data_IF_500364335479
#
_entry.id   IF_500364335479
#
_cell.length_a   1.000
_cell.length_b   1.000
_cell.length_c   1.000
_cell.angle_alpha   90.00
_cell.angle_beta   90.00
_cell.angle_gamma   90.00
#
_symmetry.space_group_name_H-M   'P 1'
#
loop_
_entity.id
_entity.type
_entity.pdbx_description
1 polymer ?
#
# COMPACT_ATOMS: atom_id res chain seq x y z
N UNK A 1 10.16 8.70 0.37
CA UNK A 1 8.04 8.60 1.29
C UNK A 1 7.67 7.81 0.31
N UNK A 2 7.48 8.61 -1.33
CA UNK A 2 7.23 7.56 -2.45
C UNK A 2 7.21 6.68 -2.28
N UNK A 3 8.43 6.13 -2.92
CA UNK A 3 9.30 4.71 -2.83
C UNK A 3 9.44 4.12 -1.97
N UNK A 4 9.28 4.64 -0.31
CA UNK A 4 8.91 3.84 1.02
C UNK A 4 7.54 3.39 0.61
N UNK A 5 6.39 4.11 0.38
CA UNK A 5 5.13 3.75 0.10
C UNK A 5 4.33 2.41 -0.88
N UNK A 6 5.64 2.92 -1.90
CA UNK A 6 5.26 1.74 -3.24
C UNK A 6 6.34 0.57 -2.25
N UNK A 7 7.58 0.55 -2.13
CA UNK A 7 8.49 -0.49 -1.23
C UNK A 7 7.36 -1.40 -0.32
N UNK A 8 6.91 -0.66 0.68
CA UNK A 8 5.89 -1.23 1.62
C UNK A 8 4.72 -2.09 1.16
N UNK A 9 4.50 -1.30 -0.01
CA UNK A 9 3.21 -2.08 -0.33
C UNK A 9 3.32 -3.86 -1.25
N UNK A 10 5.15 -3.35 -1.82
CA UNK A 10 5.02 -4.63 -2.94
C UNK A 10 5.64 -5.80 -1.87
N UNK A 11 6.16 -5.44 -0.29
CA UNK A 11 6.87 -5.93 0.30
C UNK A 11 5.64 -6.64 0.79
N UNK A 12 4.51 -6.04 1.44
CA UNK A 12 3.71 -6.69 2.11
C UNK A 12 2.43 -7.81 1.06
N UNK A 13 2.27 -7.14 0.06
CA UNK A 13 2.20 -8.01 -1.17
C UNK A 13 2.96 -9.32 -1.27
N UNK A 14 4.23 -9.29 -1.18
CA UNK A 14 5.12 -10.14 -1.51
C UNK A 14 5.38 -11.07 -0.32
N UNK A 15 5.23 -10.79 1.17
CA UNK A 15 4.71 -11.62 1.99
C UNK A 15 3.43 -11.80 2.08
N UNK A 16 2.46 -11.64 1.94
CA UNK A 16 1.17 -12.19 1.87
C UNK A 16 0.70 -13.03 0.52
N UNK A 17 1.52 -13.31 -0.52
CA UNK A 17 1.70 -13.94 -1.61
C UNK A 17 2.08 -15.39 -1.11
N UNK A 18 3.70 -15.41 -0.42
CA UNK A 18 4.70 -15.75 0.17
C UNK A 18 4.33 -16.12 1.47
N UNK A 19 3.37 -16.24 1.93
CA UNK A 19 3.23 -16.66 3.67
C UNK A 19 3.21 -17.93 4.04
N UNK A 20 2.69 -18.63 2.58
CA UNK A 20 2.49 -20.36 3.74
C UNK A 20 3.51 -20.76 3.55
N UNK A 21 4.98 -20.69 2.41
CA UNK A 21 5.98 -21.42 2.01
C UNK A 21 7.04 -20.67 3.49
N UNK A 22 6.83 -19.12 3.55
CA UNK A 22 7.79 -18.16 4.18
C UNK A 22 7.11 -18.75 5.85
N UNK A 23 5.97 -18.80 6.21
CA UNK A 23 5.52 -18.63 7.89
C UNK A 23 4.78 -20.00 8.21
N UNK A 24 4.66 -20.66 7.71
CA UNK A 24 3.35 -21.59 7.63
C UNK A 24 2.37 -21.70 7.64
N UNK A 25 1.80 -20.02 7.47
CA UNK A 25 0.12 -19.62 7.58
C UNK A 25 -0.35 -19.58 6.46
N UNK A 26 -1.12 -21.12 6.52
CA UNK A 26 -2.32 -22.11 5.55
C UNK A 26 -3.39 -20.48 5.41
N UNK A 27 -3.38 -20.58 3.94
CA UNK A 27 -4.62 -19.57 3.58
C UNK A 27 -5.64 -20.33 3.32
N UNK A 28 -6.12 -20.06 4.39
CA UNK A 28 -8.09 -20.16 4.68
C UNK A 28 -8.27 -20.85 5.82
N UNK A 29 -7.51 -21.07 6.86
CA UNK A 29 -7.53 -21.51 8.34
C UNK A 29 -7.87 -19.93 9.09
N UNK A 30 -9.01 -19.82 9.55
CA UNK A 30 -9.38 -18.51 9.93
C UNK A 30 -9.09 -17.81 11.12
N UNK A 31 -8.02 -18.69 12.35
CA UNK A 31 -6.71 -18.01 13.08
C UNK A 31 -5.49 -17.83 12.68
N UNK A 32 -5.10 -18.43 11.58
CA UNK A 32 -3.59 -17.72 10.93
C UNK A 32 -4.11 -16.39 10.54
N UNK A 33 -5.17 -16.35 9.23
CA UNK A 33 -5.73 -15.39 8.01
C UNK A 33 -6.16 -14.27 8.92
N UNK A 34 -6.61 -14.39 10.16
CA UNK A 34 -7.11 -13.57 11.35
C UNK A 34 -5.08 -12.88 11.65
N UNK A 35 -4.86 -13.29 12.59
CA UNK A 35 -3.77 -12.84 12.85
C UNK A 35 -3.22 -12.21 12.13
N UNK A 36 -2.63 -12.75 10.75
CA UNK A 36 -1.86 -12.02 9.92
C UNK A 36 -1.79 -11.05 9.13
N UNK A 37 -3.50 -10.99 9.10
CA UNK A 37 -4.09 -9.81 8.86
C UNK A 37 -3.95 -8.45 9.50
N UNK A 38 -3.70 -8.93 10.76
CA UNK A 38 -4.15 -7.45 12.13
C UNK A 38 -2.92 -7.36 12.14
N UNK A 39 -2.08 -8.57 12.43
CA UNK A 39 -0.76 -8.27 13.19
C UNK A 39 0.45 -7.57 12.07
N UNK A 40 0.24 -8.33 10.68
CA UNK A 40 1.06 -7.84 9.73
C UNK A 40 0.45 -6.67 8.59
N UNK A 41 -0.23 -7.03 7.45
CA UNK A 41 -1.23 -6.88 6.11
C UNK A 41 -1.87 -5.48 5.95
N UNK A 42 -2.39 -5.91 7.75
CA UNK A 42 -3.80 -3.82 7.46
C UNK A 42 -2.61 -2.96 8.01
N UNK A 43 -1.82 -2.99 8.97
CA UNK A 43 -1.13 -1.86 9.96
C UNK A 43 -0.35 -1.53 8.56
N UNK A 44 0.62 -2.70 7.50
CA UNK A 44 1.50 -2.28 6.65
C UNK A 44 0.68 -1.46 5.22
N UNK A 45 -0.27 -2.26 5.04
CA UNK A 45 -1.13 -1.47 3.77
C UNK A 45 -1.67 0.06 4.60
N UNK A 46 -2.14 0.69 5.77
CA UNK A 46 -2.08 1.49 6.21
C UNK A 46 -1.21 2.20 6.36
N UNK A 47 0.37 2.27 6.68
CA UNK A 47 1.15 3.06 6.54
C UNK A 47 1.74 3.17 5.13
N UNK A 48 1.54 2.03 3.94
CA UNK A 48 1.39 2.10 2.84
C UNK A 48 0.59 3.44 2.05
N UNK A 49 -0.19 3.61 2.75
CA UNK A 49 -1.33 4.69 2.13
C UNK A 49 -1.23 6.18 3.04
N UNK A 50 -1.23 6.04 4.10
CA UNK A 50 -0.43 7.55 4.93
C UNK A 50 0.49 8.31 4.30
N UNK A 51 1.71 7.35 4.11
CA UNK A 51 2.50 7.80 3.29
C UNK A 51 2.77 8.21 1.67
N UNK A 52 1.51 7.55 1.06
CA UNK A 52 1.10 8.04 -0.38
C UNK A 52 0.42 9.20 -0.29
N UNK A 53 -0.37 9.50 0.56
CA UNK A 53 -1.31 10.31 0.68
C UNK A 53 -0.43 11.62 0.96
N UNK A 54 0.29 11.10 2.16
CA UNK A 54 1.44 12.57 2.18
C UNK A 54 2.01 12.94 0.88
N UNK A 55 2.65 11.79 0.22
CA UNK A 55 3.36 12.59 -0.78
C UNK A 55 2.37 13.36 -1.84
N UNK A 56 1.45 12.77 -1.98
CA UNK A 56 0.49 13.19 -3.10
C UNK A 56 0.24 15.22 -2.46
N UNK A 57 -0.32 15.17 -1.34
CA UNK A 57 -0.72 16.28 -0.40
C UNK A 57 0.35 17.45 -0.45
N UNK A 58 1.85 16.81 -0.10
CA UNK A 58 3.28 17.54 -0.08
C UNK A 58 3.26 18.27 -1.75
N UNK A 59 2.90 16.72 -2.68
CA UNK A 59 3.25 17.55 -4.43
C UNK A 59 2.31 18.49 -4.64
N UNK A 60 0.95 18.42 -3.99
CA UNK A 60 -0.25 19.37 -4.84
C UNK A 60 0.50 20.78 -4.02
N UNK A 61 0.79 20.64 -2.78
CA UNK A 61 0.81 22.15 -2.02
C UNK A 61 2.26 23.17 -2.45
N UNK A 62 2.94 22.24 -3.39
CA UNK A 62 4.24 22.63 -3.30
C UNK A 62 4.31 22.81 -5.07
N UNK A 63 3.32 22.67 -5.52
CA UNK A 63 2.85 22.32 -7.12
C UNK A 63 3.55 23.31 -7.82
N UNK A 64 3.71 24.95 -7.72
CA UNK A 64 4.02 25.52 -8.14
C UNK A 64 5.57 25.97 -7.89
N UNK A 65 5.47 25.55 -6.85
CA UNK A 65 7.30 25.91 -6.94
C UNK A 65 8.11 24.55 -7.20
N UNK A 66 7.84 23.92 -7.70
CA UNK A 66 8.86 22.47 -8.11
C UNK A 66 8.47 22.82 -9.83
N UNK A 67 9.68 23.02 -9.95
CA UNK A 67 10.15 22.99 -11.84
C UNK A 67 10.09 22.17 -12.65
N UNK A 68 10.60 20.73 -12.06
CA UNK A 68 10.08 19.34 -12.92
C UNK A 68 9.39 18.81 -12.59
N UNK A 69 8.79 18.74 -13.72
CA UNK A 69 6.90 17.61 -13.87
C UNK A 69 7.52 16.28 -14.08
N UNK A 70 8.41 16.17 -14.50
CA UNK A 70 8.75 14.72 -14.42
C UNK A 70 8.44 13.77 -13.18
N UNK A 71 10.08 14.20 -12.35
CA UNK A 71 9.83 14.14 -10.59
C UNK A 71 8.56 14.20 -9.58
N UNK A 72 7.68 14.99 -10.16
CA UNK A 72 6.20 15.19 -9.89
C UNK A 72 5.54 14.06 -9.79
N UNK A 73 5.03 13.35 -11.39
CA UNK A 73 4.48 12.57 -11.93
C UNK A 73 5.18 11.61 -11.50
N UNK A 74 6.54 11.06 -11.41
CA UNK A 74 6.96 10.12 -10.52
C UNK A 74 6.63 9.56 -9.60
N UNK A 75 6.34 11.21 -8.67
CA UNK A 75 5.97 10.64 -7.31
C UNK A 75 4.89 10.27 -6.63
N UNK A 76 3.90 11.14 -7.99
CA UNK A 76 2.45 10.99 -7.73
C UNK A 76 2.35 9.15 -8.27
N UNK A 77 2.64 9.02 -9.56
CA UNK A 77 3.12 7.41 -9.95
C UNK A 77 3.39 6.81 -9.04
N UNK A 78 4.34 6.80 -8.02
CA UNK A 78 4.44 5.64 -7.31
C UNK A 78 3.56 5.43 -5.81
N UNK A 79 2.92 6.37 -5.75
CA UNK A 79 1.88 6.95 -4.55
C UNK A 79 0.76 6.49 -4.73
N UNK A 80 0.01 6.17 -5.91
CA UNK A 80 -1.27 5.56 -6.87
C UNK A 80 -1.32 4.13 -6.59
N UNK A 81 -0.41 3.33 -6.52
CA UNK A 81 -0.87 2.00 -6.23
C UNK A 81 -1.13 1.57 -5.28
N UNK A 82 -0.73 2.16 -4.40
CA UNK A 82 -1.04 2.06 -2.65
C UNK A 82 -2.49 2.33 -2.47
N UNK A 83 -2.98 3.44 -3.04
CA UNK A 83 -4.06 4.01 -3.01
C UNK A 83 -5.20 2.92 -3.41
N UNK A 84 -4.98 2.64 -4.78
CA UNK A 84 -5.86 1.82 -5.99
C UNK A 84 -6.19 0.52 -5.62
N UNK A 85 -5.44 -0.02 -4.65
CA UNK A 85 -5.32 -1.48 -4.31
C UNK A 85 -6.02 -0.88 -2.69
N UNK A 86 -5.78 -0.55 -2.01
CA UNK A 86 -6.85 0.07 -1.30
C UNK A 86 -8.66 0.26 -1.35
N UNK A 87 -8.80 1.09 -2.30
CA UNK A 87 -9.98 1.68 -2.92
C UNK A 87 -10.77 -0.06 -3.61
N UNK A 88 -9.60 -0.72 -4.13
CA UNK A 88 -10.63 -1.68 -4.68
C UNK A 88 -10.67 -2.65 -3.80
N UNK A 89 -9.80 -2.92 -2.62
CA UNK A 89 -9.94 -3.65 -1.31
C UNK A 89 -11.52 -3.46 -0.45
N UNK A 90 -11.45 -2.00 -0.48
CA UNK A 90 -13.23 -1.70 0.07
C UNK A 90 -14.31 -1.87 -0.91
N UNK A 91 -14.16 -1.34 -1.92
CA UNK A 91 -15.02 -1.89 -2.80
C UNK A 91 -15.84 -2.94 -3.25
N UNK A 92 -14.71 -4.23 -3.71
CA UNK A 92 -14.99 -5.37 -2.79
C UNK A 92 -15.85 -5.60 -1.99
N UNK A 93 -15.68 -4.96 -0.24
CA UNK A 93 -16.31 -5.55 0.70
C UNK A 93 -17.68 -5.24 0.40
N UNK A 94 -18.07 -4.02 -0.22
CA UNK A 94 -19.28 -3.59 -0.40
C UNK A 94 -20.34 -4.26 -1.22
N UNK A 95 -19.49 -4.87 -2.34
CA UNK A 95 -20.01 -5.34 -3.95
C UNK A 95 -20.17 -6.47 -3.47
N UNK A 96 -19.42 -7.62 -2.80
CA UNK A 96 -19.70 -9.00 -2.36
C UNK A 96 -20.38 -8.79 -1.01
#
# INVERSE_FOLDING_TARGET
>A
MAFASFGILIFALFVNEFREPLFRIKKGYAPHNFGFNFMFFLPSMLMAIALGFTVIGRTIKHWKTWTDVNKKLILIGLSIPAIGIWTFMIVKIFIN
#
